data_IF_065059907694
#
_entry.id   IF_065059907694
#
_cell.length_a   1.000
_cell.length_b   1.000
_cell.length_c   1.000
_cell.angle_alpha   90.00
_cell.angle_beta   90.00
_cell.angle_gamma   90.00
#
_symmetry.space_group_name_H-M   'P 1'
#
loop_
_entity.id
_entity.type
_entity.pdbx_description
1 polymer ?
#
# COMPACT_ATOMS: atom_id res chain seq x y z
N UNK A 1 31.53 -11.48 47.89
CA UNK A 1 31.04 -10.71 48.80
C UNK A 1 31.28 -9.77 48.44
N UNK A 2 30.36 -9.22 47.50
CA UNK A 2 30.10 -7.53 46.89
C UNK A 2 28.88 -6.96 47.10
N UNK A 3 29.00 -5.85 47.96
CA UNK A 3 28.59 -4.91 48.75
C UNK A 3 27.43 -4.28 47.78
N UNK A 4 26.18 -4.47 48.25
CA UNK A 4 25.00 -3.15 47.18
C UNK A 4 25.04 -1.85 47.72
N UNK A 5 25.59 -0.63 46.76
CA UNK A 5 25.57 0.28 47.12
C UNK A 5 24.32 1.25 46.80
N UNK A 6 23.59 1.76 48.43
CA UNK A 6 22.94 2.67 48.77
C UNK A 6 22.65 3.50 48.82
N UNK A 7 22.21 4.61 47.55
CA UNK A 7 21.91 6.07 47.59
C UNK A 7 20.63 5.93 48.44
N UNK A 8 21.04 6.82 49.99
CA UNK A 8 20.27 7.87 50.77
C UNK A 8 19.58 8.96 49.97
N UNK A 9 18.43 8.89 49.72
CA UNK A 9 17.92 10.60 49.75
C UNK A 9 17.77 11.13 51.01
N UNK A 10 18.02 12.44 51.13
CA UNK A 10 18.14 12.93 52.42
C UNK A 10 16.53 13.41 53.11
N UNK A 11 15.37 13.23 52.45
CA UNK A 11 14.42 13.72 52.60
C UNK A 11 13.43 12.14 53.01
N UNK A 12 14.11 11.34 53.49
CA UNK A 12 13.28 10.12 53.96
C UNK A 12 13.65 9.51 55.27
N UNK A 13 13.13 9.75 56.50
CA UNK A 13 13.66 9.26 57.53
C UNK A 13 13.52 7.66 58.58
N UNK A 14 12.88 6.64 57.14
CA UNK A 14 12.86 5.46 57.18
C UNK A 14 13.30 4.75 56.16
N UNK A 15 13.63 3.61 56.03
CA UNK A 15 13.89 2.90 55.23
C UNK A 15 12.16 2.57 54.39
N UNK A 16 12.73 2.36 53.02
CA UNK A 16 11.16 2.00 52.48
C UNK A 16 10.94 0.64 52.57
N UNK A 17 10.01 0.09 53.09
CA UNK A 17 9.73 -1.22 53.32
C UNK A 17 8.48 -1.66 52.33
N UNK A 18 8.51 -1.87 51.33
CA UNK A 18 7.13 -2.23 50.41
C UNK A 18 6.34 -3.15 51.38
N UNK A 19 4.77 -2.91 51.39
CA UNK A 19 3.83 -3.57 52.57
C UNK A 19 3.62 -4.75 51.78
N UNK A 20 3.96 -6.22 52.39
CA UNK A 20 3.58 -7.32 52.41
C UNK A 20 2.46 -7.40 51.71
N UNK A 21 2.02 -7.67 50.30
CA UNK A 21 0.85 -8.37 50.50
C UNK A 21 -0.50 -7.54 49.51
N UNK A 22 0.28 -7.08 48.40
CA UNK A 22 0.03 -6.72 46.98
C UNK A 22 -0.25 -7.92 46.22
N UNK A 23 -1.57 -8.12 45.26
CA UNK A 23 -2.06 -9.33 44.68
C UNK A 23 -0.69 -8.95 43.70
N UNK A 24 0.48 -9.92 43.18
CA UNK A 24 1.24 -10.18 42.63
C UNK A 24 2.31 -9.94 42.53
N UNK A 25 3.14 -9.87 44.17
CA UNK A 25 4.64 -9.35 43.73
C UNK A 25 4.98 -10.72 45.05
N UNK A 26 5.15 -11.64 44.10
CA UNK A 26 6.46 -12.91 44.71
C UNK A 26 7.96 -12.44 43.63
N UNK A 27 8.81 -11.98 45.18
CA UNK A 27 9.87 -11.43 44.99
C UNK A 27 11.09 -12.27 44.43
N UNK A 28 10.83 -13.12 43.83
CA UNK A 28 11.82 -14.00 42.94
C UNK A 28 12.50 -13.04 41.64
N UNK A 29 13.57 -13.22 41.49
CA UNK A 29 14.13 -12.53 40.29
C UNK A 29 14.14 -13.14 39.02
N UNK A 30 12.64 -13.44 38.48
CA UNK A 30 12.51 -14.31 37.17
C UNK A 30 11.51 -13.43 36.52
N UNK A 31 11.96 -12.49 36.07
CA UNK A 31 11.72 -10.99 35.29
C UNK A 31 11.91 -11.35 33.67
N UNK A 32 12.39 -12.80 33.69
CA UNK A 32 12.51 -13.25 31.92
C UNK A 32 11.24 -14.44 31.96
N UNK A 33 10.07 -13.80 31.58
CA UNK A 33 8.75 -14.15 30.87
C UNK A 33 9.36 -14.18 29.53
N UNK A 34 10.05 -15.39 29.05
CA UNK A 34 10.86 -15.38 27.77
C UNK A 34 9.71 -14.51 26.65
N UNK A 35 10.08 -13.48 25.71
CA UNK A 35 9.36 -13.47 24.86
C UNK A 35 10.08 -14.44 23.79
N UNK A 36 9.53 -15.77 23.98
CA UNK A 36 9.85 -16.59 22.88
C UNK A 36 9.32 -15.70 21.30
N UNK A 37 10.23 -15.28 20.51
CA UNK A 37 9.77 -14.70 19.27
C UNK A 37 9.55 -15.98 18.33
N UNK A 38 8.12 -16.25 18.70
CA UNK A 38 7.27 -17.54 17.53
C UNK A 38 7.58 -17.00 16.20
N UNK A 39 8.71 -17.79 15.36
CA UNK A 39 8.44 -17.46 13.90
C UNK A 39 7.06 -18.18 13.09
N UNK A 40 6.33 -19.12 14.15
CA UNK A 40 5.14 -19.46 13.30
C UNK A 40 4.11 -18.51 13.55
N UNK A 41 3.91 -17.86 14.72
CA UNK A 41 3.21 -16.59 14.66
C UNK A 41 3.21 -15.38 13.89
N UNK A 42 4.57 -15.15 13.34
CA UNK A 42 4.94 -14.26 12.08
C UNK A 42 4.03 -14.63 10.63
N UNK A 43 4.24 -15.99 10.22
CA UNK A 43 3.58 -16.71 9.50
C UNK A 43 2.24 -16.68 9.46
N UNK A 44 1.48 -16.12 11.03
CA UNK A 44 -0.18 -16.35 10.72
C UNK A 44 -0.53 -15.11 10.11
N UNK A 45 0.24 -13.87 9.90
CA UNK A 45 -0.15 -12.32 9.83
C UNK A 45 -0.38 -11.95 8.14
N UNK A 46 -0.12 -12.76 7.23
CA UNK A 46 0.00 -12.27 5.81
C UNK A 46 -1.17 -11.87 5.53
N UNK A 47 -1.62 -11.25 4.52
CA UNK A 47 -2.41 -10.45 3.81
C UNK A 47 -3.15 -11.60 2.91
N UNK A 48 -4.31 -11.72 3.22
CA UNK A 48 -5.20 -13.08 2.06
C UNK A 48 -5.56 -12.40 1.22
N UNK A 49 -5.47 -12.60 -0.28
CA UNK A 49 -6.45 -12.01 -0.95
C UNK A 49 -7.56 -12.85 -1.20
N UNK A 50 -8.40 -11.98 -1.48
CA UNK A 50 -9.95 -12.95 -1.76
C UNK A 50 -10.41 -12.49 -3.03
N UNK A 51 -11.35 -13.16 -3.80
CA UNK A 51 -11.96 -12.68 -4.83
C UNK A 51 -11.27 -13.16 -6.28
N UNK A 52 -10.36 -13.79 -6.20
CA UNK A 52 -9.70 -14.33 -7.66
C UNK A 52 -10.08 -15.42 -7.33
N UNK A 53 -10.07 -16.10 -8.74
CA UNK A 53 -10.55 -17.00 -9.33
C UNK A 53 -9.05 -17.96 -9.69
N UNK A 54 -9.17 -19.15 -9.32
CA UNK A 54 -7.95 -19.90 -9.47
C UNK A 54 -7.47 -19.77 -10.85
N UNK A 55 -8.49 -20.26 -11.91
CA UNK A 55 -7.49 -20.09 -12.93
C UNK A 55 -6.98 -19.03 -14.18
N UNK A 56 -7.43 -17.32 -12.92
CA UNK A 56 -6.36 -16.19 -13.27
C UNK A 56 -5.15 -16.18 -13.14
N UNK A 57 -4.54 -15.33 -13.71
CA UNK A 57 -3.38 -15.29 -13.74
C UNK A 57 -2.93 -13.62 -12.88
N UNK A 58 -2.04 -14.09 -11.59
CA UNK A 58 -1.98 -13.40 -10.63
C UNK A 58 -1.42 -12.48 -10.56
N UNK A 59 -1.98 -10.78 -10.69
CA UNK A 59 -1.13 -9.51 -10.76
C UNK A 59 -0.07 -8.90 -9.13
N UNK A 60 -1.19 -9.10 -8.62
CA UNK A 60 -0.94 -9.18 -7.12
C UNK A 60 -0.67 -10.18 -6.59
N UNK A 61 0.68 -10.61 -5.74
CA UNK A 61 0.83 -11.28 -4.72
C UNK A 61 0.31 -11.20 -3.12
N UNK A 62 0.29 -12.38 -2.47
CA UNK A 62 0.67 -12.23 -1.15
C UNK A 62 1.70 -11.65 -0.40
N UNK A 63 2.98 -11.80 -1.19
CA UNK A 63 4.08 -11.08 -0.96
C UNK A 63 4.34 -9.96 -0.86
N UNK A 64 4.09 -9.73 -2.21
CA UNK A 64 3.55 -7.75 -2.62
C UNK A 64 2.83 -7.06 -1.42
N UNK A 65 1.29 -8.12 -1.08
CA UNK A 65 0.64 -7.18 -0.44
C UNK A 65 1.10 -7.13 0.79
N UNK A 66 1.75 -7.66 1.52
CA UNK A 66 2.80 -7.84 2.60
C UNK A 66 3.48 -6.87 2.72
N UNK A 67 4.57 -6.52 1.51
CA UNK A 67 5.29 -5.21 1.49
C UNK A 67 4.73 -4.20 1.32
N UNK A 68 3.17 -3.84 0.48
CA UNK A 68 3.05 -2.81 0.67
C UNK A 68 2.20 -2.57 1.64
N UNK A 69 1.87 -3.57 2.34
CA UNK A 69 0.75 -2.90 3.40
C UNK A 69 1.44 -2.05 4.47
N UNK A 70 2.77 -2.09 5.01
CA UNK A 70 3.08 -1.27 5.80
C UNK A 70 3.13 0.49 5.34
N UNK A 71 2.91 0.81 3.75
CA UNK A 71 3.03 1.71 3.81
C UNK A 71 1.60 2.69 3.53
N UNK A 72 0.58 1.86 3.86
CA UNK A 72 -0.86 2.17 3.98
C UNK A 72 -1.31 3.43 5.36
N UNK A 73 -2.17 3.66 5.07
CA UNK A 73 -2.51 4.34 6.46
C UNK A 73 -2.58 4.12 7.57
N UNK A 74 -2.74 4.42 8.95
CA UNK A 74 -3.05 3.31 9.99
C UNK A 74 -4.22 2.38 9.65
N UNK A 75 -5.26 2.71 9.66
CA UNK A 75 -6.23 2.85 9.74
C UNK A 75 -6.37 1.32 8.39
N UNK A 76 -6.19 1.26 6.99
CA UNK A 76 -6.34 0.30 6.47
C UNK A 76 -5.40 -0.50 6.17
N UNK A 77 -4.21 -0.46 7.21
CA UNK A 77 -3.47 -1.48 7.91
C UNK A 77 -4.09 -2.43 8.46
N UNK A 78 -5.25 -2.41 9.17
CA UNK A 78 -5.85 -3.58 9.73
C UNK A 78 -6.33 -4.78 9.52
N UNK A 79 -7.09 -4.06 8.39
CA UNK A 79 -7.76 -5.29 7.34
C UNK A 79 -7.15 -5.97 6.63
N UNK A 80 -7.38 -7.59 7.07
CA UNK A 80 -5.67 -8.68 6.66
C UNK A 80 -7.07 -8.94 5.22
N UNK A 81 -7.91 -9.36 5.44
CA UNK A 81 -8.12 -10.06 3.99
C UNK A 81 -8.56 -8.41 2.70
N UNK A 82 -8.33 -8.31 1.64
CA UNK A 82 -8.68 -7.51 0.88
C UNK A 82 -9.07 -8.16 -0.93
N UNK A 83 -10.20 -7.71 -0.94
CA UNK A 83 -11.12 -7.91 -1.61
C UNK A 83 -10.62 -7.87 -3.27
N UNK A 84 -10.77 -8.53 -4.06
CA UNK A 84 -10.61 -8.44 -5.41
C UNK A 84 -12.26 -7.60 -5.92
N UNK A 85 -11.81 -5.97 -6.17
CA UNK A 85 -12.84 -5.53 -7.04
C UNK A 85 -12.91 -5.69 -8.64
N UNK A 86 -12.11 -5.60 -9.34
CA UNK A 86 -11.55 -5.61 -10.76
C UNK A 86 -10.75 -6.55 -11.08
N UNK A 87 -10.21 -7.17 -11.85
CA UNK A 87 -9.40 -8.03 -12.79
C UNK A 87 -9.55 -7.85 -13.76
N UNK A 88 -8.50 -7.63 -14.99
CA UNK A 88 -8.66 -7.64 -16.54
C UNK A 88 -8.86 -8.85 -17.01
N UNK A 89 -8.47 -10.30 -16.79
CA UNK A 89 -8.40 -11.73 -16.56
C UNK A 89 -10.03 -12.03 -16.20
N UNK A 90 -10.76 -11.80 -15.17
CA UNK A 90 -11.67 -12.11 -14.64
C UNK A 90 -13.24 -11.46 -15.27
N UNK A 91 -13.01 -10.16 -15.49
CA UNK A 91 -14.45 -8.50 -15.56
C UNK A 91 -14.15 -8.28 -16.87
N UNK A 92 -12.93 -8.44 -17.85
CA UNK A 92 -12.94 -8.06 -19.13
C UNK A 92 -12.63 -7.03 -19.09
N UNK A 93 -12.26 -6.20 -20.63
CA UNK A 93 -11.10 -5.08 -20.83
C UNK A 93 -11.94 -3.57 -20.80
N UNK A 94 -13.27 -3.51 -20.13
CA UNK A 94 -14.16 -2.82 -20.17
C UNK A 94 -14.10 -1.76 -19.00
N UNK A 95 -13.54 -0.21 -19.31
CA UNK A 95 -13.31 0.83 -18.10
C UNK A 95 -14.97 1.29 -17.33
N UNK A 96 -15.83 1.05 -17.85
CA UNK A 96 -16.74 1.13 -17.26
C UNK A 96 -17.36 0.43 -16.15
N UNK A 97 -16.93 -1.01 -16.74
CA UNK A 97 -17.05 -2.44 -15.46
C UNK A 97 -16.12 -2.32 -14.64
N UNK A 98 -14.92 -1.43 -14.60
CA UNK A 98 -14.10 -1.37 -13.77
C UNK A 98 -14.37 -0.43 -12.69
N UNK A 99 -15.13 1.08 -13.36
CA UNK A 99 -15.66 1.81 -12.24
C UNK A 99 -16.86 1.53 -11.99
N UNK A 100 -17.92 0.79 -12.15
CA UNK A 100 -19.17 0.37 -11.33
C UNK A 100 -18.84 -0.58 -10.67
N UNK A 101 -17.97 -1.71 -10.74
CA UNK A 101 -17.35 -2.39 -9.68
C UNK A 101 -16.41 -1.75 -8.84
N UNK A 102 -15.77 -0.67 -8.60
CA UNK A 102 -15.06 -0.22 -7.23
C UNK A 102 -15.53 1.30 -6.83
N UNK A 103 -16.34 1.48 -7.34
CA UNK A 103 -17.87 2.60 -6.99
C UNK A 103 -18.65 2.17 -5.88
N UNK A 104 -19.01 0.27 -5.86
CA UNK A 104 -19.40 0.12 -4.81
C UNK A 104 -19.00 -0.39 -3.54
N UNK A 105 -17.18 0.03 -3.78
CA UNK A 105 -16.32 -0.38 -2.84
C UNK A 105 -16.21 1.22 -1.73
N UNK A 106 -16.39 1.21 -0.49
CA UNK A 106 -16.66 2.70 0.38
C UNK A 106 -14.38 2.29 1.12
N UNK A 107 -13.99 1.50 1.17
CA UNK A 107 -12.24 1.57 1.63
C UNK A 107 -11.76 2.28 0.54
N UNK A 108 -10.39 1.77 0.96
CA UNK A 108 -9.35 2.23 -0.03
C UNK A 108 -9.10 1.34 -0.83
N UNK A 109 -8.57 1.94 -2.66
CA UNK A 109 -8.15 0.92 -3.52
C UNK A 109 -7.03 1.09 -3.77
N UNK A 110 -6.06 -0.40 -3.74
CA UNK A 110 -4.91 -0.73 -4.25
C UNK A 110 -4.89 -0.85 -5.80
N UNK A 111 -4.74 -0.35 -6.94
CA UNK A 111 -4.53 -0.46 -8.42
C UNK A 111 -3.21 -0.96 -8.55
N UNK A 112 -2.91 -2.27 -9.09
CA UNK A 112 -1.86 -3.08 -9.43
C UNK A 112 -1.76 -3.38 -11.08
N UNK A 113 -0.77 -2.89 -11.44
CA UNK A 113 -0.80 -3.28 -13.35
C UNK A 113 0.82 -3.99 -13.57
N UNK A 114 0.63 -4.63 -14.72
CA UNK A 114 1.56 -5.65 -15.37
C UNK A 114 1.63 -5.06 -16.39
N UNK A 115 2.99 -4.75 -16.81
CA UNK A 115 3.31 -4.40 -18.69
C UNK A 115 3.54 -5.45 -19.29
N UNK A 116 3.87 -5.08 -20.21
CA UNK A 116 4.14 -6.51 -21.64
C UNK A 116 5.81 -7.01 -21.27
N UNK A 117 6.71 -5.88 -20.14
CA UNK A 117 8.09 -6.31 -19.62
C UNK A 117 7.99 -6.73 -18.26
N UNK A 118 6.87 -7.29 -17.85
CA UNK A 118 7.25 -7.93 -16.39
C UNK A 118 7.07 -6.74 -15.46
N UNK A 119 7.15 -5.51 -15.72
CA UNK A 119 6.96 -4.47 -14.44
C UNK A 119 6.05 -4.60 -13.87
N UNK A 120 5.83 -4.38 -12.23
CA UNK A 120 4.86 -4.77 -11.75
C UNK A 120 4.74 -3.74 -11.03
N UNK A 121 3.54 -2.40 -11.12
CA UNK A 121 3.51 -1.14 -10.45
C UNK A 121 2.22 -0.76 -10.41
N UNK A 122 1.43 0.31 -9.69
CA UNK A 122 0.65 1.08 -9.69
C UNK A 122 0.32 2.12 -8.51
N UNK A 123 -0.91 2.44 -8.22
CA UNK A 123 -1.44 3.12 -7.10
C UNK A 123 -2.13 2.96 -5.80
N UNK A 124 -1.96 3.53 -4.96
CA UNK A 124 -3.06 3.49 -3.31
C UNK A 124 -3.46 4.36 -3.29
N UNK A 125 -5.22 4.59 -3.72
CA UNK A 125 -5.97 5.29 -3.40
C UNK A 125 -7.09 4.99 -2.03
N UNK A 126 -6.73 6.02 -0.87
CA UNK A 126 -7.21 6.13 0.66
C UNK A 126 -8.69 6.38 0.38
N UNK A 127 -9.28 6.63 -0.47
CA UNK A 127 -10.52 6.76 -0.59
C UNK A 127 -11.07 6.10 -2.00
N UNK A 128 -10.56 5.32 -1.99
CA UNK A 128 -11.35 4.09 -3.25
C UNK A 128 -10.85 4.51 -4.48
N UNK A 129 -11.02 3.65 -5.34
CA UNK A 129 -11.22 4.23 -7.14
C UNK A 129 -12.74 4.13 -7.59
N UNK A 130 -12.85 5.94 -8.18
CA UNK A 130 -14.35 5.97 -9.06
C UNK A 130 -14.13 7.00 -10.08
N UNK A 131 -15.23 6.81 -11.08
CA UNK A 131 -15.19 7.65 -11.89
C UNK A 131 -15.52 9.64 -11.62
N UNK A 132 -14.15 10.05 -11.99
CA UNK A 132 -14.25 11.75 -11.71
C UNK A 132 -15.16 12.48 -12.62
N UNK A 133 -15.73 13.19 -12.28
CA UNK A 133 -17.07 14.21 -13.08
C UNK A 133 -15.69 15.59 -13.65
N UNK A 134 -15.07 15.51 -14.27
CA UNK A 134 -14.00 16.03 -15.01
C UNK A 134 -12.76 16.74 -14.01
N UNK A 135 -12.64 16.14 -12.58
CA UNK A 135 -12.21 16.84 -11.28
C UNK A 135 -10.85 16.16 -11.10
N UNK A 136 -9.87 16.31 -10.31
CA UNK A 136 -9.49 15.44 -9.40
C UNK A 136 -9.74 15.44 -8.53
N UNK A 137 -9.56 14.14 -8.09
CA UNK A 137 -9.82 13.94 -6.42
C UNK A 137 -8.63 12.94 -6.19
N UNK A 138 -8.48 12.60 -4.88
CA UNK A 138 -7.72 11.78 -3.68
C UNK A 138 -7.00 12.62 -2.53
N UNK A 139 -6.41 11.51 -1.38
CA UNK A 139 -6.07 12.46 -0.28
C UNK A 139 -4.41 12.33 -0.39
N UNK A 140 -4.05 13.22 0.37
CA UNK A 140 -2.22 13.27 0.85
C UNK A 140 -1.86 11.81 1.38
N UNK A 141 -2.86 11.07 1.05
CA UNK A 141 -1.81 9.42 1.80
C UNK A 141 -2.23 8.29 0.17
N UNK A 142 -2.61 9.27 -0.76
CA UNK A 142 -2.16 8.50 -1.89
C UNK A 142 -0.71 8.21 -2.52
N UNK A 143 -0.31 7.71 -3.43
CA UNK A 143 0.90 7.35 -3.72
C UNK A 143 1.14 6.25 -4.95
N UNK A 144 2.30 6.58 -5.93
CA UNK A 144 2.96 5.54 -6.41
C UNK A 144 3.50 4.54 -5.91
N UNK A 145 3.86 3.68 -6.72
CA UNK A 145 4.90 2.67 -6.30
C UNK A 145 5.34 1.64 -7.67
N UNK A 146 6.74 1.10 -8.10
CA UNK A 146 6.48 -0.05 -8.54
C UNK A 146 7.44 -0.77 -7.90
N UNK A 147 7.10 -2.31 -8.15
CA UNK A 147 8.14 -3.05 -8.09
C UNK A 147 9.77 -3.21 -8.99
N UNK A 148 11.08 -3.33 -8.13
CA UNK A 148 12.53 -3.33 -8.83
C UNK A 148 12.71 -4.61 -9.19
N UNK A 149 13.73 -4.85 -9.91
CA UNK A 149 14.40 -6.12 -10.64
C UNK A 149 14.64 -7.04 -9.48
N UNK A 150 15.46 -6.51 -7.93
CA UNK A 150 15.72 -6.84 -7.02
C UNK A 150 14.98 -7.31 -5.83
N UNK A 151 13.31 -6.89 -5.91
CA UNK A 151 12.20 -7.49 -5.50
C UNK A 151 11.70 -6.14 -4.31
N UNK A 152 12.61 -5.51 -4.44
CA UNK A 152 12.56 -4.03 -3.93
C UNK A 152 11.09 -3.09 -4.10
N UNK A 153 10.25 -2.79 -3.10
CA UNK A 153 9.58 -1.76 -3.23
C UNK A 153 10.34 -0.54 -3.23
N UNK A 154 9.51 0.46 -4.65
CA UNK A 154 10.15 1.89 -4.28
C UNK A 154 8.71 2.76 -4.51
N UNK A 155 8.49 3.67 -3.30
CA UNK A 155 7.59 4.11 -3.17
C UNK A 155 7.55 5.74 -3.30
N UNK A 156 6.33 6.38 -4.19
CA UNK A 156 6.48 7.80 -4.39
C UNK A 156 5.32 8.18 -3.28
N UNK A 157 5.16 9.28 -2.49
CA UNK A 157 4.38 9.65 -1.69
C UNK A 157 3.93 10.89 -2.11
N UNK A 158 2.75 11.49 -2.03
CA UNK A 158 2.50 12.71 -2.15
C UNK A 158 3.78 13.61 -1.97
N UNK A 159 3.65 14.82 -2.99
CA UNK A 159 4.50 15.76 -3.02
C UNK A 159 4.06 17.14 -1.43
N UNK A 160 2.65 17.32 -1.69
CA UNK A 160 2.12 18.63 -1.19
C UNK A 160 2.17 19.60 -2.42
N UNK A 161 2.66 19.77 -3.70
CA UNK A 161 3.15 20.54 -4.81
C UNK A 161 1.90 20.37 -5.55
N UNK A 162 0.32 19.68 -5.60
CA UNK A 162 -0.42 20.06 -6.30
C UNK A 162 -1.43 19.36 -5.74
N UNK A 163 -2.71 19.21 -5.87
CA UNK A 163 -3.72 18.42 -5.69
C UNK A 163 -4.01 17.43 -7.08
N UNK A 164 -3.94 17.12 -7.82
CA UNK A 164 -3.42 15.92 -8.85
C UNK A 164 -3.87 14.36 -9.34
N UNK A 165 -4.37 14.31 -8.11
CA UNK A 165 -3.22 12.64 -7.34
C UNK A 165 -4.44 11.73 -8.40
N UNK A 166 -5.72 11.51 -9.07
CA UNK A 166 -6.63 10.84 -9.64
C UNK A 166 -7.68 11.95 -10.36
N UNK A 167 -7.20 11.11 -11.59
CA UNK A 167 -8.60 11.57 -12.78
C UNK A 167 -9.16 10.66 -13.62
N UNK A 168 -10.00 9.77 -13.02
CA UNK A 168 -10.86 8.66 -13.98
C UNK A 168 -11.69 9.43 -14.89
N UNK A 169 -11.91 9.50 -15.54
CA UNK A 169 -12.91 10.01 -17.08
C UNK A 169 -13.33 8.72 -17.85
N UNK A 170 -14.39 8.73 -18.08
CA UNK A 170 -15.05 8.08 -19.19
C UNK A 170 -14.10 7.53 -19.89
N UNK A 171 -13.21 8.05 -20.75
CA UNK A 171 -11.94 7.48 -21.66
C UNK A 171 -10.59 7.24 -20.97
N UNK A 172 -10.54 7.55 -19.99
CA UNK A 172 -8.76 7.27 -19.57
C UNK A 172 -9.22 6.99 -18.10
N UNK A 173 -8.08 6.52 -16.84
CA UNK A 173 -7.55 6.66 -15.86
C UNK A 173 -5.97 6.93 -16.30
N UNK A 174 -5.73 8.30 -15.27
CA UNK A 174 -4.60 8.83 -14.42
C UNK A 174 -4.10 9.08 -13.12
N UNK A 175 -3.63 9.03 -12.93
CA UNK A 175 -2.47 9.11 -11.39
C UNK A 175 -1.75 9.92 -11.45
N UNK A 176 -1.37 11.30 -10.68
CA UNK A 176 -0.37 11.98 -10.78
C UNK A 176 -0.23 12.89 -12.07
N UNK A 177 -0.72 14.04 -11.98
CA UNK A 177 -1.18 15.11 -12.82
C UNK A 177 -0.16 16.13 -12.55
N UNK A 178 0.38 17.38 -13.61
CA UNK A 178 1.27 18.35 -13.73
C UNK A 178 2.10 18.31 -14.68
N UNK A 179 2.44 19.44 -14.72
CA UNK A 179 3.58 19.64 -15.91
C UNK A 179 3.01 19.07 -17.63
N UNK A 180 1.88 19.03 -17.87
CA UNK A 180 1.20 18.19 -18.56
C UNK A 180 1.29 16.54 -19.05
N UNK A 181 2.01 16.26 -18.23
CA UNK A 181 2.37 14.61 -18.06
C UNK A 181 1.47 13.78 -16.64
N UNK A 182 1.08 12.65 -16.80
CA UNK A 182 0.93 11.55 -16.02
C UNK A 182 2.14 11.34 -15.64
N UNK A 183 2.15 10.41 -14.04
CA UNK A 183 2.93 9.91 -13.32
C UNK A 183 2.90 8.22 -13.64
N UNK A 184 0.96 7.77 -14.14
CA UNK A 184 0.45 6.88 -14.60
C UNK A 184 -0.75 7.30 -15.07
N UNK A 185 -0.35 6.70 -16.40
CA UNK A 185 -1.61 7.01 -17.15
C UNK A 185 -2.22 5.45 -18.05
N UNK A 186 -3.70 5.09 -18.13
CA UNK A 186 -4.35 4.07 -18.94
C UNK A 186 -5.49 4.89 -19.86
N UNK A 187 -5.50 4.44 -21.04
CA UNK A 187 -6.62 4.50 -21.99
C UNK A 187 -7.95 3.57 -21.26
N UNK A 188 -9.13 3.98 -22.32
CA UNK A 188 -10.17 3.36 -22.09
C UNK A 188 -10.11 1.75 -22.68
N UNK A 189 -9.53 1.19 -23.27
CA UNK A 189 -8.82 -0.13 -23.73
C UNK A 189 -8.48 -1.00 -22.71
N UNK A 190 -7.89 -0.17 -21.55
CA UNK A 190 -6.93 -1.15 -20.39
C UNK A 190 -6.07 -1.43 -21.12
N UNK A 191 -5.35 -1.38 -22.29
CA UNK A 191 -4.60 -2.12 -22.89
C UNK A 191 -3.15 -1.31 -23.34
N UNK A 192 -3.32 -0.03 -23.62
CA UNK A 192 -1.99 0.86 -23.59
C UNK A 192 -2.01 2.09 -22.92
N UNK A 193 -1.17 2.10 -22.40
CA UNK A 193 -0.79 3.31 -21.13
C UNK A 193 0.35 3.74 -21.13
N UNK A 194 0.60 4.96 -20.17
CA UNK A 194 2.27 5.38 -20.13
C UNK A 194 2.25 5.86 -19.12
N UNK A 195 3.45 6.67 -18.67
CA UNK A 195 4.01 7.08 -17.23
C UNK A 195 5.22 7.67 -17.58
N UNK A 196 5.26 8.71 -16.47
CA UNK A 196 6.31 9.96 -17.34
C UNK A 196 6.06 10.70 -15.56
N UNK A 197 7.56 11.59 -15.22
CA UNK A 197 7.65 12.16 -13.83
C UNK A 197 6.76 13.12 -13.97
N UNK A 198 5.70 13.02 -12.48
CA UNK A 198 4.84 14.21 -12.19
C UNK A 198 5.46 15.12 -10.91
N UNK A 199 4.96 15.83 -10.84
CA UNK A 199 5.70 16.89 -9.83
C UNK A 199 4.38 16.46 -8.80
N UNK A 200 3.51 15.74 -9.00
CA UNK A 200 2.41 15.49 -7.68
C UNK A 200 3.34 14.30 -6.27
N UNK A 201 3.91 13.57 -7.40
CA UNK A 201 4.31 12.52 -6.51
C UNK A 201 6.11 12.38 -6.81
N UNK A 202 6.33 13.16 -7.63
CA UNK A 202 8.15 13.12 -7.87
C UNK A 202 8.53 11.97 -7.93
N UNK A 203 7.46 11.41 -9.04
CA UNK A 203 8.12 9.63 -9.61
C UNK A 203 8.85 9.67 -10.00
N UNK A 204 9.78 8.51 -11.17
CA UNK A 204 10.06 8.34 -12.32
C UNK A 204 9.17 7.57 -13.06
N UNK A 205 9.26 7.28 -14.23
CA UNK A 205 8.26 6.57 -14.93
C UNK A 205 8.69 4.89 -14.94
N UNK A 206 7.60 4.40 -14.10
CA UNK A 206 6.83 3.00 -13.55
C UNK A 206 6.98 2.29 -14.15
N UNK A 207 6.94 2.24 -15.81
CA UNK A 207 6.84 0.70 -16.09
C UNK A 207 8.69 0.69 -16.92
N UNK A 208 8.72 -0.51 -17.67
CA UNK A 208 9.69 -0.93 -17.72
C UNK A 208 10.13 -0.09 -19.33
N UNK A 209 10.97 -0.03 -19.78
CA UNK A 209 12.04 0.74 -20.83
C UNK A 209 11.33 0.16 -21.56
N UNK A 210 10.44 1.01 -22.52
CA UNK A 210 9.34 0.97 -23.94
C UNK A 210 9.50 2.31 -24.58
N UNK A 211 8.67 2.90 -26.14
CA UNK A 211 8.85 3.96 -27.04
C UNK A 211 8.93 4.88 -25.78
N UNK A 212 9.48 6.15 -26.49
CA UNK A 212 9.26 7.24 -25.83
C UNK A 212 8.94 8.26 -26.70
N UNK A 213 7.33 9.51 -25.91
CA UNK A 213 7.21 10.36 -27.23
C UNK A 213 7.18 11.53 -25.83
N UNK A 214 8.36 12.24 -26.11
CA UNK A 214 8.16 13.39 -25.08
C UNK A 214 9.16 12.92 -23.69
N UNK A 215 8.35 13.09 -22.92
CA UNK A 215 8.67 12.32 -21.44
C UNK A 215 7.81 11.49 -21.19
N UNK A 216 7.23 10.95 -22.07
CA UNK A 216 5.84 9.55 -21.81
C UNK A 216 6.73 8.34 -22.10
N UNK A 217 6.93 7.81 -21.07
CA UNK A 217 7.27 6.01 -21.68
C UNK A 217 5.96 5.05 -21.45
N UNK A 218 6.08 5.04 -23.17
CA UNK A 218 4.95 3.84 -23.40
C UNK A 218 4.82 2.36 -22.87
N UNK A 219 3.80 2.17 -22.41
CA UNK A 219 3.49 0.31 -21.89
C UNK A 219 2.56 -0.08 -22.63
N UNK A 220 2.00 -1.28 -22.69
CA UNK A 220 1.36 -2.30 -22.81
C UNK A 220 0.98 -2.45 -21.83
N UNK A 221 -0.09 -2.78 -20.98
CA UNK A 221 -0.89 -3.13 -20.21
C UNK A 221 -1.03 -4.84 -20.09
N UNK A 222 -0.58 -5.91 -19.63
CA UNK A 222 -1.25 -7.46 -19.82
C UNK A 222 -1.62 -8.02 -18.41
N UNK A 223 -2.03 -6.74 -17.73
CA UNK A 223 -2.64 -7.24 -16.22
C UNK A 223 -3.04 -5.96 -15.53
N UNK A 224 -4.21 -6.32 -15.09
CA UNK A 224 -4.85 -5.18 -14.34
C UNK A 224 -5.46 -5.78 -13.24
N UNK A 225 -5.17 -5.27 -11.63
CA UNK A 225 -6.13 -5.87 -10.49
C UNK A 225 -6.40 -4.33 -9.85
N UNK A 226 -7.55 -4.86 -9.57
CA UNK A 226 -8.02 -3.52 -8.25
C UNK A 226 -8.58 -3.97 -6.48
N UNK A 227 -7.80 -3.95 -5.72
CA UNK A 227 -8.07 -3.91 -4.53
C UNK A 227 -8.97 -3.77 -3.33
N UNK A 228 -9.66 -4.18 -3.02
CA UNK A 228 -10.20 -3.16 -2.03
C UNK A 228 -9.78 -3.79 -0.75
N UNK A 229 -9.65 -2.32 0.12
CA UNK A 229 -8.39 -2.47 1.33
C UNK A 229 -9.39 -1.59 2.63
N UNK A 230 -10.20 -2.51 3.12
CA UNK A 230 -11.15 -1.65 4.00
C UNK A 230 -12.25 -2.72 4.44
#
# INVERSE_FOLDING_TARGET
MDAAITHGSPFASQPFVPATGAPGFAGDRAWDKGFQFDRMDVEKRAVRLVGRKEVTVPVLTEELADMLRPHFPALARLPRAWSLLYSLDQHGISLNTLYARCQAHTGGALVVMRDSGDAVFGVWLGEGMHQSKGAYYGSGTSFLWRLLSDRRLRIYKWTGKNDYVALCETEYLSFGGGDGHYGLYLDSSLMDGSSAYCPTFDNEPLCSAGPRQGENVTFECVGLEVWGVG
#
